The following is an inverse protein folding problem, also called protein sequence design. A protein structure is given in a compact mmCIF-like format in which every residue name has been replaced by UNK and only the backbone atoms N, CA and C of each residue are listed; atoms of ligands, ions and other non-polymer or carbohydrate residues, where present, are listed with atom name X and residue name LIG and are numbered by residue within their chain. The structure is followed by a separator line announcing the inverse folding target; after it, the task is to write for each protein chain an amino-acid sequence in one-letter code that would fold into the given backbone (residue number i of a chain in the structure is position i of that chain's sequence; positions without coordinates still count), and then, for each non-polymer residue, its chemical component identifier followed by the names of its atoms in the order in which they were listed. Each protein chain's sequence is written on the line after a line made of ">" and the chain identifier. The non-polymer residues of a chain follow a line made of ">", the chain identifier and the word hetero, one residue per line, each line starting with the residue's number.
data_IF_828195163133
#
_entry.id   IF_828195163133
#
_cell.length_a   1.000
_cell.length_b   1.000
_cell.length_c   1.000
_cell.angle_alpha   90.00
_cell.angle_beta   90.00
_cell.angle_gamma   90.00
#
_symmetry.space_group_name_H-M   'P 1'
#
loop_
_entity.id
_entity.type
_entity.pdbx_description
1 polymer ?
#
# COMPACT_ATOMS: atom_id res chain seq x y z
N UNK A 1 29.97 31.66 41.97
CA UNK A 1 29.22 30.71 42.88
C UNK A 1 27.97 30.44 42.84
N UNK A 2 27.86 29.55 43.83
CA UNK A 2 26.27 28.50 43.92
C UNK A 2 26.81 27.18 43.13
N UNK A 3 26.50 25.56 43.90
CA UNK A 3 27.52 25.42 44.91
C UNK A 3 27.21 24.24 45.10
N UNK A 4 27.74 23.36 45.20
CA UNK A 4 27.93 21.45 45.60
C UNK A 4 27.16 20.81 46.51
N UNK A 5 26.47 20.11 46.13
CA UNK A 5 26.05 18.99 47.24
C UNK A 5 25.32 17.62 46.60
N UNK A 6 26.27 16.96 45.91
CA UNK A 6 25.97 15.45 45.49
C UNK A 6 26.16 14.84 46.87
N UNK A 7 25.84 13.22 46.98
CA UNK A 7 26.46 12.80 48.52
C UNK A 7 26.10 13.26 49.28
N UNK A 8 25.36 12.41 50.19
CA UNK A 8 25.55 11.41 50.91
C UNK A 8 24.12 10.17 50.46
N UNK A 9 24.52 8.56 49.67
CA UNK A 9 24.52 7.73 49.97
C UNK A 9 24.68 7.23 51.02
N UNK A 10 23.83 5.71 51.58
CA UNK A 10 23.85 4.85 52.58
C UNK A 10 23.08 5.50 53.43
N UNK A 11 22.13 4.67 54.21
CA UNK A 11 21.68 3.35 54.88
C UNK A 11 20.21 2.67 54.80
N UNK A 12 20.25 2.44 54.35
CA UNK A 12 19.26 0.75 54.69
C UNK A 12 18.84 -0.51 53.72
N UNK A 13 20.05 -1.17 53.68
CA UNK A 13 19.95 -2.30 53.25
C UNK A 13 19.50 -3.14 54.13
N UNK A 14 17.82 -3.50 53.85
CA UNK A 14 17.21 -4.51 55.13
C UNK A 14 16.27 -5.37 53.87
N UNK A 15 17.12 -6.89 53.78
CA UNK A 15 16.48 -7.55 53.59
C UNK A 15 15.27 -8.17 54.39
N UNK A 16 14.20 -8.70 53.77
CA UNK A 16 13.05 -9.45 54.31
C UNK A 16 11.41 -9.45 53.32
N UNK A 17 11.61 -11.33 53.09
CA UNK A 17 11.29 -12.23 52.27
C UNK A 17 9.80 -12.33 51.91
N UNK A 18 9.13 -12.13 50.52
CA UNK A 18 8.67 -12.87 49.87
C UNK A 18 7.41 -13.81 50.27
N UNK A 19 5.98 -13.81 49.40
CA UNK A 19 5.04 -14.65 49.48
C UNK A 19 3.67 -14.27 50.73
N UNK A 20 3.25 -13.19 49.50
CA UNK A 20 1.50 -13.70 49.28
C UNK A 20 1.12 -13.02 47.90
N UNK A 21 0.78 -14.58 47.14
CA UNK A 21 0.31 -14.53 46.10
C UNK A 21 -0.26 -13.16 45.21
N UNK A 22 -0.33 -13.29 44.33
CA UNK A 22 -1.28 -12.85 42.66
C UNK A 22 -0.34 -12.70 41.57
N UNK A 23 -0.62 -14.34 40.89
CA UNK A 23 -0.49 -14.10 39.36
C UNK A 23 -1.60 -13.52 38.87
N UNK A 24 -0.64 -12.27 38.37
CA UNK A 24 -1.23 -11.40 37.44
C UNK A 24 -1.29 -11.40 36.21
N UNK A 25 -1.83 -12.66 35.42
CA UNK A 25 -2.14 -12.86 34.23
C UNK A 25 -1.38 -11.88 33.26
N UNK A 26 -0.45 -12.17 32.23
CA UNK A 26 -0.27 -11.45 30.82
C UNK A 26 -1.31 -11.35 30.08
N UNK A 27 -2.18 -10.31 30.28
CA UNK A 27 -3.33 -9.94 28.71
C UNK A 27 -1.88 -8.98 27.86
N UNK A 28 -1.16 -10.16 27.13
CA UNK A 28 -0.53 -9.55 25.54
C UNK A 28 -2.16 -9.47 25.16
N UNK A 29 -2.79 -8.70 25.18
CA UNK A 29 -3.93 -7.78 24.33
C UNK A 29 -3.00 -7.38 22.74
N UNK A 30 -3.12 -8.81 21.88
CA UNK A 30 -2.95 -8.51 20.68
C UNK A 30 -4.33 -8.14 20.32
N UNK A 31 -4.01 -6.69 19.97
CA UNK A 31 -4.82 -5.88 19.35
C UNK A 31 -5.08 -6.77 17.29
N UNK A 32 -5.77 -7.42 17.48
CA UNK A 32 -6.52 -7.52 16.20
C UNK A 32 -7.15 -6.51 15.47
N UNK A 33 -5.96 -5.76 14.94
CA UNK A 33 -6.77 -4.66 14.62
C UNK A 33 -7.89 -5.29 13.43
N UNK A 34 -9.26 -5.00 13.48
CA UNK A 34 -9.98 -5.63 12.11
C UNK A 34 -9.81 -4.59 11.07
N UNK A 35 -9.39 -5.52 10.46
CA UNK A 35 -8.55 -5.06 8.74
C UNK A 35 -10.00 -4.56 8.44
N UNK A 36 -9.61 -3.47 8.23
CA UNK A 36 -10.74 -2.18 7.26
C UNK A 36 -10.12 -2.96 5.59
N UNK A 37 -11.25 -3.17 5.33
CA UNK A 37 -11.47 -3.66 4.10
C UNK A 37 -11.47 -3.00 3.10
N UNK A 38 -10.17 -2.36 2.79
CA UNK A 38 -9.47 -1.72 1.81
C UNK A 38 -9.79 -2.40 0.09
N UNK A 39 -10.16 -1.22 -0.51
CA UNK A 39 -10.47 -1.49 -1.85
C UNK A 39 -9.03 -1.51 -2.58
N UNK A 40 -7.99 -1.22 -2.13
CA UNK A 40 -6.17 -1.54 -2.81
C UNK A 40 -5.53 -1.72 -1.68
N UNK A 41 -5.01 -2.98 -2.25
CA UNK A 41 -3.95 -3.34 -0.92
C UNK A 41 -2.67 -4.10 -1.81
N UNK A 42 -1.67 -4.01 -1.22
CA UNK A 42 -0.50 -4.74 -1.68
C UNK A 42 -0.77 -6.22 -1.22
N UNK A 43 0.28 -6.90 -2.17
CA UNK A 43 0.32 -8.70 -1.68
C UNK A 43 1.93 -8.95 -0.67
N UNK A 44 2.35 -7.64 -0.63
CA UNK A 44 3.82 -7.54 -0.20
C UNK A 44 4.87 -8.38 -0.78
N UNK A 45 4.74 -9.40 -1.59
CA UNK A 45 5.36 -10.08 -2.69
C UNK A 45 6.96 -9.23 -3.25
N UNK A 46 6.45 -8.07 -3.42
CA UNK A 46 7.43 -6.96 -4.32
C UNK A 46 7.95 -6.31 -3.41
N UNK A 47 7.79 -5.42 -2.26
CA UNK A 47 8.64 -5.02 -1.29
C UNK A 47 7.41 -5.87 -0.02
N UNK A 48 8.45 -6.43 0.56
CA UNK A 48 7.83 -6.92 1.98
C UNK A 48 7.96 -6.23 3.45
N UNK A 49 9.06 -4.83 2.96
CA UNK A 49 8.71 -3.53 3.66
C UNK A 49 8.04 -2.45 3.58
N UNK A 50 7.20 -2.49 2.48
CA UNK A 50 6.32 -1.46 2.22
C UNK A 50 5.07 -1.85 3.43
N UNK A 51 3.80 -0.91 3.54
CA UNK A 51 2.81 -1.10 3.92
C UNK A 51 2.28 -1.69 3.54
N UNK A 52 1.17 -2.85 3.70
CA UNK A 52 -0.04 -3.18 2.47
C UNK A 52 -1.08 -2.54 1.96
N UNK A 53 -1.21 -1.80 3.33
CA UNK A 53 -2.32 -0.59 2.57
C UNK A 53 -2.01 0.38 2.11
N UNK A 54 -2.58 0.66 1.11
CA UNK A 54 -2.37 2.13 0.35
C UNK A 54 -3.04 2.70 0.98
N UNK A 55 -2.03 4.07 1.33
CA UNK A 55 -2.96 4.92 1.82
C UNK A 55 -3.93 6.14 0.98
N UNK A 56 -5.12 6.36 1.56
CA UNK A 56 -6.50 7.16 0.61
C UNK A 56 -6.48 8.34 1.28
N UNK A 57 -6.06 9.34 0.61
CA UNK A 57 -5.77 10.77 1.17
C UNK A 57 -6.92 11.64 -0.15
N UNK A 58 -7.92 11.52 0.98
CA UNK A 58 -9.11 12.91 0.10
C UNK A 58 -9.24 11.74 -1.29
N UNK A 59 -9.34 10.96 -1.39
CA UNK A 59 -9.87 10.21 -2.17
C UNK A 59 -9.12 9.26 -3.09
N UNK A 60 -8.01 9.63 -2.78
CA UNK A 60 -6.43 9.54 -3.90
C UNK A 60 -6.01 8.47 -3.44
N UNK A 61 -6.11 7.02 -3.39
CA UNK A 61 -4.97 5.83 -3.48
C UNK A 61 -3.33 6.44 -4.13
N UNK A 62 -2.40 6.43 -3.29
CA UNK A 62 -1.43 7.53 -4.28
C UNK A 62 -0.48 6.18 -4.03
N UNK A 63 -0.03 5.49 -4.92
CA UNK A 63 1.31 3.84 -5.90
C UNK A 63 2.27 4.76 -5.81
N UNK A 64 3.19 4.94 -4.88
CA UNK A 64 4.55 4.99 -4.92
C UNK A 64 5.37 4.03 -5.68
N UNK A 65 6.31 4.46 -6.50
CA UNK A 65 7.49 3.94 -7.07
C UNK A 65 8.17 2.63 -6.21
N UNK A 66 8.70 3.08 -4.83
CA UNK A 66 9.17 2.29 -3.78
C UNK A 66 8.52 1.08 -3.49
N UNK A 67 7.00 1.20 -3.69
CA UNK A 67 6.03 0.15 -3.02
C UNK A 67 6.10 -0.92 -4.08
N UNK A 68 6.60 -0.73 -5.43
CA UNK A 68 6.80 -1.59 -6.59
C UNK A 68 7.85 -2.55 -6.70
N UNK A 69 8.33 -2.46 -8.03
CA UNK A 69 10.14 -3.22 -8.20
C UNK A 69 10.25 -2.35 -9.81
N UNK A 70 11.65 -1.74 -9.66
CA UNK A 70 11.61 -1.36 -10.82
C UNK A 70 12.89 -2.10 -11.74
N UNK A 71 12.70 -2.67 -12.55
CA UNK A 71 13.61 -3.47 -13.70
C UNK A 71 13.65 -2.50 -15.46
N UNK A 72 14.70 -2.11 -15.51
CA UNK A 72 15.04 -1.44 -16.53
C UNK A 72 13.64 0.17 -16.79
N UNK A 73 12.63 0.12 -17.99
CA UNK A 73 11.68 0.88 -18.43
C UNK A 73 10.60 0.71 -17.80
N UNK A 74 10.37 -0.50 -17.02
CA UNK A 74 9.22 -1.03 -16.43
C UNK A 74 9.42 -0.71 -14.79
N UNK A 75 7.88 -0.77 -14.44
CA UNK A 75 7.57 -0.56 -12.95
C UNK A 75 6.64 -1.98 -12.79
N UNK A 76 6.65 -2.53 -11.97
CA UNK A 76 5.94 -3.60 -11.05
C UNK A 76 5.27 -3.46 -10.11
N UNK A 77 3.84 -3.56 -10.27
CA UNK A 77 3.51 -3.42 -8.60
C UNK A 77 2.17 -4.93 -8.20
N UNK A 78 2.37 -5.62 -7.19
CA UNK A 78 1.28 -6.53 -7.03
C UNK A 78 0.87 -6.29 -5.84
N UNK A 79 -0.78 -6.73 -6.47
CA UNK A 79 -1.89 -6.65 -5.25
C UNK A 79 -2.42 -7.40 -4.95
N UNK A 80 -2.61 -7.35 -3.65
CA UNK A 80 -4.10 -8.74 -3.04
C UNK A 80 -4.99 -7.96 -3.87
N UNK A 81 -5.87 -6.98 -3.34
CA UNK A 81 -7.25 -6.33 -4.00
C UNK A 81 -6.80 -5.04 -4.72
N UNK A 82 -7.24 -4.89 -5.80
CA UNK A 82 -7.47 -3.67 -6.51
C UNK A 82 -9.12 -3.77 -7.27
N UNK A 83 -9.39 -2.34 -6.08
CA UNK A 83 -10.49 -1.53 -6.80
C UNK A 83 -10.68 -0.82 -6.74
N UNK A 84 -11.61 0.31 -7.55
CA UNK A 84 -12.23 1.13 -7.22
C UNK A 84 -13.73 1.63 -7.69
N UNK A 85 -13.99 2.79 -6.25
CA UNK A 85 -15.24 3.04 -6.31
C UNK A 85 -15.81 4.55 -7.05
N UNK A 86 -17.06 4.04 -7.27
CA UNK A 86 -16.90 5.85 -8.01
C UNK A 86 -16.08 6.81 -7.03
N UNK A 87 -15.76 8.44 -7.23
CA UNK A 87 -15.31 9.46 -7.03
C UNK A 87 -13.57 8.98 -6.78
N UNK A 88 -12.98 7.70 -6.45
CA UNK A 88 -12.00 7.24 -6.18
C UNK A 88 -10.59 7.43 -7.31
N UNK A 89 -9.75 7.68 -7.26
CA UNK A 89 -8.30 7.73 -8.14
C UNK A 89 -7.08 6.77 -7.65
N UNK A 90 -6.61 6.38 -8.35
CA UNK A 90 -5.48 5.60 -8.59
C UNK A 90 -4.18 6.38 -8.84
N UNK A 91 -3.88 6.60 -8.15
CA UNK A 91 -2.19 7.52 -8.93
C UNK A 91 -1.37 6.70 -8.76
N UNK A 92 -0.31 6.51 -9.80
CA UNK A 92 0.62 5.76 -9.79
C UNK A 92 1.75 6.57 -9.71
N UNK A 93 3.16 6.89 -9.23
CA UNK A 93 3.83 7.68 -8.88
C UNK A 93 5.04 7.09 -9.68
N UNK A 94 5.87 7.65 -10.61
CA UNK A 94 6.67 6.89 -11.39
C UNK A 94 7.46 7.85 -12.41
N UNK A 95 9.17 7.16 -12.17
CA UNK A 95 9.86 8.27 -12.73
C UNK A 95 9.74 8.69 -14.08
N UNK A 96 10.08 9.70 -14.96
CA UNK A 96 10.61 10.01 -16.45
C UNK A 96 10.61 9.10 -17.70
N UNK A 97 11.68 8.04 -17.52
CA UNK A 97 12.24 6.95 -17.87
C UNK A 97 11.27 5.67 -17.49
N UNK A 98 10.07 5.78 -16.80
CA UNK A 98 9.06 4.22 -17.00
C UNK A 98 7.74 4.22 -18.07
N UNK A 99 8.38 3.32 -18.70
CA UNK A 99 7.24 3.30 -19.79
C UNK A 99 6.44 2.30 -19.56
N UNK A 100 6.24 1.67 -18.92
CA UNK A 100 4.84 0.58 -18.71
C UNK A 100 4.93 0.52 -16.91
N UNK A 101 3.94 0.77 -16.81
CA UNK A 101 3.92 0.14 -14.87
C UNK A 101 2.73 -1.19 -15.64
N UNK A 102 2.99 -2.53 -14.67
CA UNK A 102 2.17 -3.70 -14.71
C UNK A 102 2.03 -3.60 -13.22
N UNK A 103 0.64 -4.05 -13.14
CA UNK A 103 -0.30 -4.08 -11.83
C UNK A 103 -0.10 -5.88 -12.02
N UNK A 104 -0.52 -6.64 -11.18
CA UNK A 104 -1.03 -7.51 -11.02
C UNK A 104 -1.87 -7.91 -9.52
N UNK A 105 -2.92 -8.28 -9.69
CA UNK A 105 -3.78 -8.66 -8.68
C UNK A 105 -3.69 -10.21 -8.19
N UNK A 106 -3.50 -10.55 -7.10
CA UNK A 106 -3.07 -11.94 -6.42
C UNK A 106 -4.31 -12.30 -5.71
N UNK A 107 -5.19 -11.82 -5.03
CA UNK A 107 -6.08 -12.04 -4.51
C UNK A 107 -6.87 -12.86 -5.32
N UNK A 108 -7.96 -13.61 -4.28
CA UNK A 108 -9.11 -14.73 -4.78
C UNK A 108 -9.91 -13.63 -5.68
N UNK A 109 -10.16 -12.49 -5.65
CA UNK A 109 -11.67 -11.79 -6.55
C UNK A 109 -11.60 -10.74 -7.64
N UNK A 110 -12.52 -10.71 -8.42
CA UNK A 110 -12.49 -10.06 -9.07
C UNK A 110 -12.04 -8.50 -9.07
N UNK A 111 -11.91 -7.46 -9.86
CA UNK A 111 -11.38 -6.23 -9.99
C UNK A 111 -12.88 -5.61 -10.35
N UNK A 112 -13.59 -5.02 -9.38
CA UNK A 112 -14.20 -3.58 -9.90
C UNK A 112 -13.31 -2.00 -9.96
N UNK A 113 -13.46 -1.78 -11.33
CA UNK A 113 -13.00 -0.51 -11.45
C UNK A 113 -14.03 0.64 -12.38
N UNK A 114 -14.60 1.53 -10.92
CA UNK A 114 -15.18 2.34 -11.36
C UNK A 114 -14.79 3.90 -10.90
N UNK A 115 -13.73 4.01 -10.94
CA UNK A 115 -13.01 5.34 -10.68
C UNK A 115 -11.90 5.67 -11.82
N UNK A 116 -10.88 6.25 -11.49
CA UNK A 116 -10.02 7.52 -12.27
C UNK A 116 -8.62 6.42 -12.11
N UNK A 117 -8.06 6.32 -13.19
CA UNK A 117 -6.49 5.57 -13.09
C UNK A 117 -5.77 6.24 -13.65
N UNK A 118 -4.62 6.77 -13.52
CA UNK A 118 -3.40 7.88 -13.40
C UNK A 118 -2.12 7.46 -13.44
N UNK A 119 -1.50 7.57 -14.26
CA UNK A 119 0.37 7.45 -14.12
C UNK A 119 0.50 9.20 -13.68
N UNK A 120 1.10 9.55 -13.02
CA UNK A 120 1.64 10.74 -12.54
C UNK A 120 3.63 11.04 -12.11
N UNK A 121 4.73 12.01 -12.33
CA UNK A 121 5.51 12.01 -12.46
C UNK A 121 6.06 12.01 -10.79
N UNK A 122 6.85 11.17 -10.77
CA UNK A 122 6.84 11.04 -9.07
C UNK A 122 8.02 11.92 -8.22
N UNK A 123 8.82 12.88 -9.12
CA UNK A 123 9.42 14.05 -9.04
C UNK A 123 8.41 15.52 -9.08
N UNK A 124 7.33 15.35 -9.79
CA UNK A 124 6.14 16.34 -9.92
C UNK A 124 4.88 15.75 -9.99
N UNK A 125 3.96 15.33 -9.01
CA UNK A 125 2.93 14.85 -8.97
C UNK A 125 2.01 15.68 -9.12
N UNK A 126 2.08 16.92 -9.81
CA UNK A 126 0.82 17.52 -10.67
C UNK A 126 1.06 17.16 -12.11
N UNK A 127 1.90 16.73 -12.65
CA UNK A 127 2.40 16.14 -13.73
C UNK A 127 1.64 15.39 -14.27
N UNK A 128 1.28 14.70 -15.75
CA UNK A 128 0.79 13.48 -16.06
C UNK A 128 2.30 12.51 -16.43
N UNK A 129 2.18 11.21 -16.72
CA UNK A 129 3.04 10.53 -16.39
C UNK A 129 2.70 9.81 -18.26
N UNK A 130 3.61 9.81 -19.25
CA UNK A 130 3.28 8.84 -20.08
C UNK A 130 3.15 7.68 -20.53
N UNK A 131 3.54 7.14 -19.24
CA UNK A 131 3.49 5.47 -18.99
C UNK A 131 2.18 4.55 -19.45
N UNK A 132 2.51 3.41 -20.56
CA UNK A 132 1.80 2.48 -20.84
C UNK A 132 0.93 1.68 -18.97
N UNK A 133 -0.38 1.24 -19.53
CA UNK A 133 -0.67 0.58 -18.09
C UNK A 133 -0.81 -0.94 -18.60
N UNK A 134 -0.53 -1.85 -17.82
CA UNK A 134 -0.78 -3.17 -18.37
C UNK A 134 -1.52 -4.03 -16.47
N UNK A 135 -2.23 -4.15 -16.91
CA UNK A 135 -2.95 -4.93 -15.69
C UNK A 135 -3.56 -6.11 -16.02
N UNK A 136 -3.70 -7.21 -14.58
CA UNK A 136 -3.70 -8.65 -15.22
C UNK A 136 -4.33 -8.97 -13.67
N UNK A 137 -5.43 -9.43 -13.63
CA UNK A 137 -5.96 -10.08 -12.27
C UNK A 137 -6.97 -11.80 -13.03
N UNK A 138 -6.39 -12.95 -12.40
CA UNK A 138 -6.85 -14.02 -13.12
C UNK A 138 -8.53 -14.36 -12.67
N UNK A 139 -8.89 -13.60 -11.70
CA UNK A 139 -10.23 -13.41 -11.25
C UNK A 139 -11.17 -12.59 -12.15
N UNK A 140 -10.66 -12.07 -13.31
CA UNK A 140 -11.50 -11.14 -14.12
C UNK A 140 -11.52 -9.73 -13.62
N UNK A 141 -11.24 -8.81 -14.23
CA UNK A 141 -11.50 -7.13 -14.72
C UNK A 141 -12.61 -6.62 -14.92
N UNK A 142 -13.52 -6.12 -14.33
CA UNK A 142 -14.50 -5.07 -14.98
C UNK A 142 -14.50 -3.66 -14.91
N UNK A 143 -14.70 -2.84 -15.63
CA UNK A 143 -14.51 -1.24 -15.81
C UNK A 143 -15.77 -1.00 -15.86
N UNK A 144 -16.48 -0.40 -14.57
CA UNK A 144 -17.63 0.46 -14.60
C UNK A 144 -17.81 1.78 -15.42
N UNK A 145 -18.88 1.92 -15.41
CA UNK A 145 -19.46 3.17 -16.42
C UNK A 145 -18.90 4.26 -15.69
N UNK A 146 -18.19 4.55 -14.86
CA UNK A 146 -17.76 6.03 -14.12
C UNK A 146 -16.07 5.43 -14.38
N UNK A 147 -15.83 5.03 -14.88
CA UNK A 147 -14.37 4.51 -14.95
C UNK A 147 -13.43 5.85 -15.94
N UNK A 148 -12.58 6.42 -15.74
CA UNK A 148 -12.22 6.92 -16.66
C UNK A 148 -10.46 6.42 -16.26
N UNK A 149 -9.84 6.36 -17.16
CA UNK A 149 -7.77 5.98 -17.49
C UNK A 149 -7.30 7.68 -18.16
N UNK A 150 -5.85 8.06 -17.49
CA UNK A 150 -5.55 8.57 -18.11
C UNK A 150 -4.25 8.51 -18.44
N UNK A 151 -4.28 7.02 -18.82
CA UNK A 151 -2.98 6.61 -19.88
C UNK A 151 -2.97 6.87 -20.66
N UNK A 152 -2.15 6.54 -21.70
CA UNK A 152 -1.64 6.14 -23.15
C UNK A 152 -2.19 5.28 -23.62
N UNK A 153 -1.54 4.18 -23.13
CA UNK A 153 -2.72 3.01 -23.57
C UNK A 153 -2.92 2.27 -22.11
N UNK A 154 -3.75 1.64 -22.27
CA UNK A 154 -4.08 0.64 -20.98
C UNK A 154 -4.21 -1.21 -21.79
N UNK A 155 -3.72 -2.25 -21.13
CA UNK A 155 -3.76 -3.09 -21.74
C UNK A 155 -4.26 -4.11 -20.45
N UNK A 156 -5.31 -4.82 -20.21
CA UNK A 156 -6.12 -5.40 -19.33
C UNK A 156 -5.97 -7.13 -19.96
N UNK A 157 -5.34 -8.17 -19.10
CA UNK A 157 -5.66 -9.76 -19.77
C UNK A 157 -6.09 -10.56 -18.18
N UNK A 158 -6.93 -11.05 -18.61
CA UNK A 158 -7.74 -12.18 -17.54
C UNK A 158 -7.93 -13.38 -18.27
N UNK A 159 -7.83 -14.36 -17.89
CA UNK A 159 -8.02 -16.06 -18.47
C UNK A 159 -6.73 -16.13 -19.34
N UNK A 160 -5.79 -15.58 -19.48
CA UNK A 160 -4.63 -15.43 -20.12
C UNK A 160 -5.39 -14.67 -22.06
N UNK A 161 -6.71 -14.07 -21.98
CA UNK A 161 -7.34 -13.15 -22.83
C UNK A 161 -6.98 -11.65 -22.73
N UNK A 162 -5.78 -11.16 -23.71
CA UNK A 162 -5.01 -9.74 -23.68
C UNK A 162 -6.41 -9.01 -24.44
N UNK A 163 -6.86 -7.92 -23.70
CA UNK A 163 -7.59 -6.48 -24.81
C UNK A 163 -7.08 -5.73 -24.36
N UNK A 164 -6.81 -4.79 -25.44
CA UNK A 164 -6.49 -3.15 -25.38
C UNK A 164 -7.45 -2.51 -25.13
N UNK A 165 -8.29 -1.58 -24.28
CA UNK A 165 -8.93 -0.69 -24.23
C UNK A 165 -8.41 0.58 -24.85
N UNK A 166 -9.06 0.39 -26.01
CA UNK A 166 -9.35 1.64 -27.19
C UNK A 166 -10.62 2.43 -26.42
N UNK A 167 -10.28 4.04 -25.71
CA UNK A 167 -11.57 4.99 -25.58
C UNK A 167 -11.57 5.58 -27.25
#
# INVERSE_FOLDING_TARGET
>A
MVNRSLLWKYIKIGIGQIWKGAIVLSLAECLCSPGLTQNVVFDGTLNPAARRDVPLIQSIYQIPQASGLTVGNNLFHSFDRFNLSTGQLAAFLAQSNIQNILVRVTGANSSLINGILTARLANNPNTLSSANLFIVNPFGITFGRKCKTKFRRIFCCFNFRCSEIFK
#
